data_IF_496049017394
#
_entry.id   IF_496049017394
#
_cell.length_a   1.000
_cell.length_b   1.000
_cell.length_c   1.000
_cell.angle_alpha   90.00
_cell.angle_beta   90.00
_cell.angle_gamma   90.00
#
_symmetry.space_group_name_H-M   'P 1'
#
loop_
_entity.id
_entity.type
_entity.pdbx_description
1 polymer ?
#
# COMPACT_ATOMS: atom_id res chain seq x y z
N UNK A 1 25.52 -2.05 -0.58
CA UNK A 1 24.66 -1.45 0.57
C UNK A 1 23.90 -3.02 0.76
N UNK A 2 23.32 -2.97 1.76
CA UNK A 2 21.95 -4.07 2.07
C UNK A 2 20.37 -3.50 1.95
N UNK A 3 20.15 -4.69 1.02
CA UNK A 3 18.37 -4.08 0.60
C UNK A 3 17.87 -3.91 2.00
N UNK A 4 16.63 -3.11 2.08
CA UNK A 4 15.74 -3.16 3.28
C UNK A 4 14.76 -3.47 2.74
N UNK A 5 13.43 -3.41 3.88
CA UNK A 5 12.25 -4.14 3.99
C UNK A 5 11.48 -2.61 4.48
N UNK A 6 10.72 -2.09 3.76
CA UNK A 6 9.61 -1.28 4.56
C UNK A 6 8.57 -1.69 4.34
N UNK A 7 7.87 -1.59 6.02
CA UNK A 7 6.92 -2.49 6.38
C UNK A 7 5.92 -1.50 6.69
N UNK A 8 4.39 -0.99 6.41
CA UNK A 8 3.42 0.15 6.55
C UNK A 8 2.20 -1.05 6.32
N UNK A 9 1.22 -0.49 6.86
CA UNK A 9 0.23 -0.83 7.20
C UNK A 9 -0.73 0.54 7.37
N UNK A 10 -2.64 0.22 6.27
CA UNK A 10 -3.68 1.09 6.53
C UNK A 10 -4.17 0.53 7.20
N UNK A 11 -5.69 1.47 7.72
CA UNK A 11 -6.52 1.23 8.06
C UNK A 11 -7.69 1.79 7.85
N UNK A 12 -8.75 1.37 7.92
CA UNK A 12 -10.00 2.24 8.07
C UNK A 12 -10.02 3.61 8.28
N UNK A 13 -10.48 4.40 7.87
CA UNK A 13 -10.78 6.10 8.40
C UNK A 13 -9.24 7.17 8.04
N UNK A 14 -8.36 6.22 7.58
CA UNK A 14 -6.76 6.71 7.36
C UNK A 14 -7.00 7.62 6.13
N UNK A 15 -6.32 8.89 6.65
CA UNK A 15 -6.09 9.67 5.29
C UNK A 15 -5.33 9.43 3.90
N UNK A 16 -6.36 9.77 3.09
CA UNK A 16 -5.86 9.73 1.58
C UNK A 16 -4.38 10.55 1.33
N UNK A 17 -4.45 11.40 1.92
CA UNK A 17 -3.91 12.55 1.90
C UNK A 17 -2.13 12.58 2.48
N UNK A 18 -2.53 11.90 3.71
CA UNK A 18 -1.40 11.66 4.33
C UNK A 18 -0.67 10.25 3.97
N UNK A 19 -1.26 9.09 3.06
CA UNK A 19 -1.07 8.07 2.35
C UNK A 19 -0.19 8.50 1.38
N UNK A 20 -0.64 9.40 0.96
CA UNK A 20 -0.07 9.66 -0.55
C UNK A 20 1.26 10.68 -0.43
N UNK A 21 1.16 11.49 0.93
CA UNK A 21 2.18 12.03 1.01
C UNK A 21 3.75 11.01 1.83
N UNK A 22 3.31 10.04 1.96
CA UNK A 22 4.12 9.02 2.75
C UNK A 22 4.76 8.20 1.62
N UNK A 23 4.15 8.28 1.04
CA UNK A 23 4.40 7.22 -0.17
C UNK A 23 4.94 7.70 -1.75
N UNK A 24 4.67 9.37 -2.16
CA UNK A 24 5.71 9.80 -2.25
C UNK A 24 7.05 10.12 -1.58
N UNK A 25 7.13 10.30 -0.34
CA UNK A 25 8.42 11.14 0.27
C UNK A 25 8.76 9.53 0.12
N UNK A 26 8.46 8.39 0.05
CA UNK A 26 9.41 6.85 0.08
C UNK A 26 9.68 6.42 -1.18
N UNK A 27 9.08 6.81 -2.36
CA UNK A 27 9.77 6.63 -3.32
C UNK A 27 10.59 7.30 -4.20
N UNK A 28 10.39 8.72 -3.95
CA UNK A 28 10.93 9.94 -3.99
C UNK A 28 12.62 9.79 -3.10
N UNK A 29 12.31 9.51 -1.96
CA UNK A 29 13.98 9.30 -1.32
C UNK A 29 15.56 8.76 -2.31
N UNK A 30 16.64 9.25 -1.95
CA UNK A 30 17.87 9.11 -2.87
C UNK A 30 17.86 7.59 -2.58
N UNK A 31 17.39 7.28 -1.58
CA UNK A 31 18.25 5.53 -1.29
C UNK A 31 16.74 4.86 -1.77
N UNK A 32 17.37 3.91 -2.69
CA UNK A 32 16.69 2.70 -3.61
C UNK A 32 16.56 1.53 -3.66
N UNK A 33 17.69 1.39 -2.50
CA UNK A 33 17.47 -0.32 -2.75
C UNK A 33 16.65 -1.25 -1.58
N UNK A 34 15.50 -0.83 -1.94
CA UNK A 34 14.35 -1.58 -0.77
C UNK A 34 13.32 -2.00 -1.25
N UNK A 35 12.37 -2.57 -0.80
CA UNK A 35 10.85 -3.29 -1.50
C UNK A 35 10.29 -2.55 -0.04
N UNK A 36 8.72 -2.53 -0.55
CA UNK A 36 7.72 -1.71 0.81
C UNK A 36 6.58 -2.93 0.91
N UNK A 37 6.61 -2.90 1.51
CA UNK A 37 4.78 -3.94 2.07
C UNK A 37 4.22 -3.16 2.32
N UNK A 38 2.92 -3.34 1.93
CA UNK A 38 1.75 -2.82 2.74
C UNK A 38 0.69 -3.67 2.95
N UNK A 39 0.31 -3.73 4.10
CA UNK A 39 -1.01 -4.19 4.61
C UNK A 39 -2.13 -3.29 4.64
N UNK A 40 -3.40 -3.71 4.45
CA UNK A 40 -4.20 -2.88 4.46
C UNK A 40 -5.84 -3.90 5.26
N UNK A 41 -5.92 -3.10 6.46
CA UNK A 41 -6.54 -4.23 6.94
C UNK A 41 -7.89 -3.20 7.46
N UNK A 42 -8.94 -4.25 6.80
CA UNK A 42 -10.20 -3.66 7.12
C UNK A 42 -10.96 -2.87 5.33
N UNK A 43 -12.10 -2.85 5.47
CA UNK A 43 -12.21 -1.70 4.55
C UNK A 43 -11.80 -0.62 4.50
N UNK A 44 -10.97 0.21 3.18
CA UNK A 44 -10.69 1.22 3.22
C UNK A 44 -11.25 2.18 1.99
N UNK A 45 -11.23 3.43 2.05
CA UNK A 45 -12.30 4.26 1.16
C UNK A 45 -11.79 3.89 -0.33
N UNK A 46 -12.49 4.10 -1.65
CA UNK A 46 -12.45 3.88 -2.83
C UNK A 46 -11.35 4.74 -3.43
N UNK A 47 -11.12 6.24 -2.93
CA UNK A 47 -10.19 6.80 -3.16
C UNK A 47 -8.86 6.59 -2.23
N UNK A 48 -8.65 6.16 -1.21
CA UNK A 48 -7.53 5.36 -0.99
C UNK A 48 -7.21 3.94 -1.55
N UNK A 49 -8.11 3.67 -2.22
CA UNK A 49 -7.90 2.47 -3.12
C UNK A 49 -7.11 2.55 -4.02
N UNK A 50 -7.74 3.67 -4.76
CA UNK A 50 -7.07 4.24 -6.27
C UNK A 50 -5.86 4.64 -5.70
N UNK A 51 -5.31 5.67 -5.01
CA UNK A 51 -3.78 5.90 -4.62
C UNK A 51 -2.77 4.63 -4.70
N UNK A 52 -3.96 3.31 -4.03
CA UNK A 52 -2.60 2.54 -3.39
C UNK A 52 -1.97 1.55 -4.95
N UNK A 53 -3.48 1.70 -5.45
CA UNK A 53 -3.55 0.92 -7.12
C UNK A 53 -2.71 1.59 -7.76
N UNK A 54 -2.28 2.89 -8.08
CA UNK A 54 -1.13 3.77 -8.71
C UNK A 54 0.39 3.79 -8.24
N UNK A 55 0.23 3.63 -7.15
CA UNK A 55 1.61 3.09 -6.73
C UNK A 55 2.13 1.59 -6.98
N UNK A 56 0.88 0.92 -6.55
CA UNK A 56 1.07 -0.37 -7.10
C UNK A 56 1.88 -0.70 -8.73
N UNK A 57 0.91 -0.16 -9.80
CA UNK A 57 1.10 -0.21 -11.39
C UNK A 57 2.21 0.49 -11.78
N UNK A 58 2.88 1.66 -10.91
CA UNK A 58 3.86 2.35 -11.26
C UNK A 58 5.25 1.62 -10.55
N UNK A 59 5.05 0.84 -9.24
CA UNK A 59 6.59 0.58 -8.61
C UNK A 59 6.27 -0.93 -8.26
N UNK A 60 7.35 -1.16 -9.04
CA UNK A 60 7.68 -3.04 -9.06
C UNK A 60 7.87 -4.05 -7.43
N UNK A 61 8.59 -2.45 -6.62
CA UNK A 61 9.23 -2.90 -5.50
C UNK A 61 8.21 -2.73 -4.34
N UNK A 62 6.80 -2.28 -4.78
CA UNK A 62 5.73 -2.10 -3.72
C UNK A 62 4.88 -3.02 -3.99
N UNK A 63 4.45 -3.95 -2.85
CA UNK A 63 3.44 -5.35 -2.63
C UNK A 63 2.26 -5.08 -1.38
N UNK A 64 1.10 -5.39 -1.75
CA UNK A 64 0.51 -5.05 -1.08
C UNK A 64 -0.58 -6.14 -0.65
N UNK A 65 -0.85 -6.71 0.87
CA UNK A 65 -1.87 -7.86 1.52
C UNK A 65 -2.39 -6.95 1.54
N UNK A 66 -4.20 -7.61 1.48
CA UNK A 66 -5.36 -7.28 2.00
C UNK A 66 -5.38 -8.25 3.02
N UNK A 67 -5.57 -7.80 4.37
CA UNK A 67 -6.15 -9.12 5.21
C UNK A 67 -8.00 -8.55 5.48
N UNK A 68 -8.44 -9.91 4.98
CA UNK A 68 -9.58 -9.67 5.09
C UNK A 68 -10.03 -10.15 6.50
N UNK A 69 -10.55 -8.59 7.00
CA UNK A 69 -11.69 -10.13 7.72
C UNK A 69 -12.43 -10.70 7.71
N UNK A 70 -12.36 -12.25 9.03
CA UNK A 70 -12.81 -13.38 8.48
C UNK A 70 -14.69 -12.85 8.46
N UNK A 71 -14.73 -12.83 7.39
CA UNK A 71 -16.59 -13.24 6.45
C UNK A 71 -17.25 -11.93 6.01
N UNK A 72 -17.24 -12.59 4.06
CA UNK A 72 -18.07 -12.32 3.69
C UNK A 72 -17.94 -10.98 2.61
N UNK A 73 -17.47 -11.02 1.17
CA UNK A 73 -17.98 -11.72 0.37
C UNK A 73 -16.54 -11.68 -0.55
N UNK A 74 -16.65 -13.11 -1.55
CA UNK A 74 -15.62 -13.35 -2.71
C UNK A 74 -15.88 -12.21 -3.85
N UNK A 75 -14.57 -11.54 -3.76
CA UNK A 75 -14.45 -10.79 -5.85
C UNK A 75 -13.15 -11.56 -6.20
N UNK A 76 -12.93 -12.57 -6.86
CA UNK A 76 -12.33 -12.93 -7.53
C UNK A 76 -12.03 -12.35 -8.72
N UNK A 77 -10.95 -11.67 -8.90
CA UNK A 77 -10.22 -10.83 -10.18
C UNK A 77 -9.85 -11.47 -10.77
N UNK A 78 -10.74 -11.91 -12.20
CA UNK A 78 -10.04 -12.79 -13.28
C UNK A 78 -9.34 -11.59 -14.21
#
# INVERSE_FOLDING_TARGET
MKKIAVIMSVYHGDSVEAFNISMSSIFSQSYKYFDLYLQVDGNISVELLNVIQHYARNHHNFYVELIEEKKRFSLAIK
#
